data_IF_095855694537
#
_entry.id   IF_095855694537
#
_cell.length_a   1.000
_cell.length_b   1.000
_cell.length_c   1.000
_cell.angle_alpha   90.00
_cell.angle_beta   90.00
_cell.angle_gamma   90.00
#
_symmetry.space_group_name_H-M   'P 1'
#
loop_
_entity.id
_entity.type
_entity.pdbx_description
1 polymer ?
#
# COMPACT_ATOMS: atom_id res chain seq x y z
N UNK A 1 22.58 12.83 3.06
CA UNK A 1 22.62 12.16 4.56
C UNK A 1 21.69 10.77 4.56
N UNK A 2 20.02 11.47 4.27
CA UNK A 2 19.35 10.13 4.38
C UNK A 2 19.48 8.72 3.88
N UNK A 3 20.27 8.28 2.72
CA UNK A 3 20.60 7.15 1.94
C UNK A 3 21.42 6.47 3.24
N UNK A 4 22.57 7.65 3.33
CA UNK A 4 23.81 6.92 4.54
C UNK A 4 22.81 6.49 5.62
N UNK A 5 22.43 6.99 6.13
CA UNK A 5 21.14 6.51 7.42
C UNK A 5 20.53 5.02 7.37
N UNK A 6 19.61 4.71 5.89
CA UNK A 6 19.06 4.14 5.65
C UNK A 6 19.84 2.87 5.24
N UNK A 7 21.09 3.08 4.74
CA UNK A 7 21.93 1.63 3.82
C UNK A 7 23.23 0.90 4.96
N UNK A 8 23.56 2.28 6.05
CA UNK A 8 24.81 1.72 7.25
C UNK A 8 23.84 0.32 8.04
N UNK A 9 22.39 0.73 8.48
CA UNK A 9 21.64 -0.12 8.97
C UNK A 9 20.79 -1.28 8.20
N UNK A 10 21.18 -1.41 7.43
CA UNK A 10 20.57 -2.39 6.06
C UNK A 10 20.65 -3.76 7.05
N UNK A 11 21.35 -4.62 7.24
CA UNK A 11 21.71 -5.54 7.54
C UNK A 11 20.79 -6.03 8.68
N UNK A 12 20.92 -4.85 9.70
CA UNK A 12 20.04 -5.28 11.08
C UNK A 12 18.57 -5.15 10.65
N UNK A 13 18.08 -4.17 9.48
CA UNK A 13 16.90 -3.95 8.74
C UNK A 13 16.47 -5.14 8.45
N UNK A 14 17.17 -5.50 7.67
CA UNK A 14 17.10 -6.89 6.67
C UNK A 14 16.71 -7.77 8.08
N UNK A 15 17.22 -8.06 8.98
CA UNK A 15 17.31 -9.13 10.09
C UNK A 15 15.88 -8.87 10.76
N UNK A 16 15.49 -7.41 10.89
CA UNK A 16 14.40 -7.50 11.83
C UNK A 16 13.20 -7.89 11.01
N UNK A 17 13.27 -7.22 9.89
CA UNK A 17 12.14 -7.65 8.61
C UNK A 17 11.74 -8.87 8.02
N UNK A 18 12.97 -9.92 8.68
CA UNK A 18 12.79 -11.66 8.23
C UNK A 18 12.56 -11.72 9.22
N UNK A 19 12.73 -11.83 10.82
CA UNK A 19 12.15 -11.89 11.93
C UNK A 19 10.83 -11.94 12.17
N UNK A 20 10.60 -10.56 11.60
CA UNK A 20 9.08 -10.18 11.78
C UNK A 20 8.31 -10.63 10.26
N UNK A 21 8.69 -11.00 9.73
CA UNK A 21 8.01 -11.91 8.44
C UNK A 21 7.62 -13.39 8.55
N UNK A 22 8.52 -13.87 9.26
CA UNK A 22 8.48 -15.25 9.92
C UNK A 22 8.04 -15.49 11.08
N UNK A 23 7.99 -14.39 12.08
CA UNK A 23 6.56 -14.48 13.11
C UNK A 23 5.26 -14.49 12.49
N UNK A 24 5.23 -13.49 11.32
CA UNK A 24 3.96 -13.12 10.81
C UNK A 24 3.41 -14.66 10.19
N UNK A 25 4.45 -15.50 9.68
CA UNK A 25 3.94 -16.47 9.37
C UNK A 25 3.60 -17.68 9.98
N UNK A 26 4.11 -17.78 11.64
CA UNK A 26 3.75 -19.18 12.35
C UNK A 26 2.91 -17.99 13.13
N UNK A 27 2.64 -17.32 13.24
CA UNK A 27 1.52 -16.74 13.81
C UNK A 27 0.16 -17.04 13.22
N UNK A 28 -0.87 -17.20 14.00
CA UNK A 28 -2.26 -17.31 13.41
C UNK A 28 -2.89 -15.86 13.78
N UNK A 29 -2.43 -14.98 14.23
CA UNK A 29 -2.80 -13.36 14.25
C UNK A 29 -3.57 -12.81 13.06
N UNK A 30 -4.20 -12.51 12.73
CA UNK A 30 -4.55 -11.94 11.34
C UNK A 30 -4.38 -10.45 11.77
N UNK A 31 -3.90 -10.14 10.64
CA UNK A 31 -3.88 -8.50 10.41
C UNK A 31 -4.22 -7.96 9.26
N UNK A 32 -4.63 -6.33 9.22
CA UNK A 32 -3.69 -5.50 8.31
C UNK A 32 -3.38 -4.95 7.64
N UNK A 33 -2.71 -4.29 6.66
CA UNK A 33 -1.60 -4.10 5.94
C UNK A 33 -2.20 -2.67 5.51
N UNK A 34 -0.78 -1.46 6.52
CA UNK A 34 -1.07 -0.33 6.17
C UNK A 34 0.43 0.17 4.99
N UNK A 35 0.41 0.33 3.61
CA UNK A 35 1.61 0.39 3.32
C UNK A 35 1.59 2.12 2.80
N UNK A 36 3.05 2.36 3.50
CA UNK A 36 3.12 4.07 3.32
C UNK A 36 3.77 4.46 2.13
N UNK A 37 2.78 5.32 1.66
CA UNK A 37 3.73 6.62 0.55
C UNK A 37 4.99 7.21 0.75
N UNK A 38 5.34 7.39 -0.57
CA UNK A 38 6.57 9.08 -0.63
C UNK A 38 6.14 10.07 -0.11
N UNK A 39 6.43 10.80 1.33
CA UNK A 39 5.55 11.89 1.38
C UNK A 39 5.67 13.19 0.74
N UNK A 40 6.92 13.00 -0.12
CA UNK A 40 7.12 13.61 -1.93
C UNK A 40 6.08 13.57 -2.87
N UNK A 41 5.32 12.73 -2.47
CA UNK A 41 4.42 11.86 -3.98
C UNK A 41 3.31 13.05 -3.80
N UNK A 42 3.46 13.80 -5.38
CA UNK A 42 2.29 14.45 -6.23
C UNK A 42 1.12 13.87 -5.07
N UNK A 43 1.01 12.85 -5.17
CA UNK A 43 -0.33 12.00 -5.58
C UNK A 43 -0.90 12.62 -4.06
N UNK A 44 -0.22 12.62 -2.81
CA UNK A 44 -0.80 12.80 -1.55
C UNK A 44 -1.16 14.56 -1.55
N UNK A 45 0.09 15.28 -2.29
CA UNK A 45 -0.71 16.60 -2.28
C UNK A 45 -2.00 17.13 -2.98
N UNK A 46 -2.23 16.39 -4.23
CA UNK A 46 -3.52 17.04 -5.09
C UNK A 46 -4.61 16.06 -4.91
N UNK A 47 -4.37 15.22 -4.37
CA UNK A 47 -5.72 13.83 -4.32
C UNK A 47 -5.53 13.49 -3.35
N UNK A 48 -5.21 13.88 -1.84
CA UNK A 48 -5.50 13.08 -0.56
C UNK A 48 -6.33 14.54 0.61
N UNK A 49 -7.06 14.39 1.36
CA UNK A 49 -7.60 15.55 2.19
C UNK A 49 -6.02 15.59 3.32
N UNK A 50 -5.30 14.56 3.19
CA UNK A 50 -4.27 14.24 4.22
C UNK A 50 -3.13 15.68 3.96
N UNK A 51 -2.61 16.28 4.69
CA UNK A 51 -1.67 17.89 4.62
C UNK A 51 0.04 16.74 4.36
N UNK A 52 -0.17 15.57 4.96
CA UNK A 52 1.17 14.20 4.88
C UNK A 52 1.06 13.06 5.12
N UNK A 53 1.85 12.56 5.41
CA UNK A 53 1.89 10.93 5.26
C UNK A 53 1.63 10.73 7.31
N UNK A 54 2.53 11.54 8.09
CA UNK A 54 2.14 11.37 9.54
C UNK A 54 0.51 11.70 9.56
N UNK A 55 -0.51 12.34 9.16
CA UNK A 55 -1.45 12.93 9.04
C UNK A 55 -2.63 11.52 9.10
N UNK A 56 -2.34 10.88 7.93
CA UNK A 56 -2.94 9.63 7.65
C UNK A 56 -2.89 8.29 8.17
N UNK A 57 -1.32 8.48 8.78
CA UNK A 57 -0.59 7.54 10.10
C UNK A 57 -0.98 7.78 11.04
N UNK A 58 -1.91 8.45 11.66
CA UNK A 58 -2.57 9.32 13.00
C UNK A 58 -4.04 9.02 12.79
N UNK A 59 -4.55 9.15 11.69
CA UNK A 59 -5.62 8.78 11.23
C UNK A 59 -5.96 7.10 11.22
N UNK A 60 -4.97 6.70 10.88
CA UNK A 60 -5.32 4.75 10.69
C UNK A 60 -4.85 4.27 12.10
N UNK A 61 -3.99 5.01 12.77
CA UNK A 61 -3.50 4.58 13.79
C UNK A 61 -4.35 4.49 15.10
N UNK A 62 -5.57 5.90 15.03
CA UNK A 62 -6.38 5.88 15.73
C UNK A 62 -7.45 5.41 15.41
N UNK A 63 -8.22 5.31 14.49
CA UNK A 63 -9.10 4.34 14.17
C UNK A 63 -8.84 2.90 14.40
N UNK A 64 -7.94 2.07 14.60
CA UNK A 64 -7.71 0.57 14.37
C UNK A 64 -7.02 0.78 16.21
N UNK A 65 -6.71 1.37 16.67
CA UNK A 65 -7.20 1.60 18.29
C UNK A 65 -8.28 1.79 19.01
N UNK A 66 -9.72 2.07 17.67
CA UNK A 66 -10.74 2.29 18.44
C UNK A 66 -11.93 1.44 18.07
N UNK A 67 -11.70 0.58 17.10
CA UNK A 67 -12.55 0.36 16.15
C UNK A 67 -11.99 -1.65 15.84
N UNK A 68 -10.32 -1.90 15.70
CA UNK A 68 -10.13 -2.82 15.16
C UNK A 68 -10.16 -4.07 16.13
N UNK A 69 -10.53 -5.11 16.23
CA UNK A 69 -10.99 -6.32 17.27
C UNK A 69 -9.73 -6.75 17.98
N UNK A 70 -9.38 -6.72 19.36
CA UNK A 70 -7.97 -7.06 19.90
C UNK A 70 -7.59 -7.48 19.73
N UNK A 71 -8.23 -9.27 19.56
CA UNK A 71 -6.94 -10.21 18.26
C UNK A 71 -6.30 -9.86 16.36
N UNK A 72 -6.78 -8.72 16.79
CA UNK A 72 -5.65 -7.87 15.41
C UNK A 72 -4.85 -7.35 15.34
N UNK A 73 -3.88 -7.52 14.33
CA UNK A 73 -2.68 -6.52 13.94
C UNK A 73 -2.74 -5.66 13.17
N UNK A 74 -2.12 -4.55 13.15
CA UNK A 74 -1.52 -4.10 11.92
C UNK A 74 -0.36 -3.59 11.51
N UNK A 75 -0.11 -4.05 10.59
CA UNK A 75 1.37 -3.84 9.58
C UNK A 75 1.50 -2.47 9.04
N UNK A 76 2.59 -2.12 9.17
CA UNK A 76 2.74 -0.55 8.58
C UNK A 76 3.95 -1.10 7.69
N UNK A 77 3.88 -0.68 6.50
CA UNK A 77 5.05 -0.86 5.28
C UNK A 77 5.90 0.03 4.86
N UNK A 78 6.98 0.14 5.16
CA UNK A 78 7.83 1.51 4.55
C UNK A 78 7.45 1.30 3.14
N UNK A 79 7.73 2.33 2.65
CA UNK A 79 7.82 1.91 0.85
C UNK A 79 9.55 2.40 0.43
N UNK A 80 9.58 1.08 -0.39
CA UNK A 80 10.73 0.60 -0.58
C UNK A 80 11.89 2.29 -0.80
N UNK A 81 11.42 2.93 -1.90
CA UNK A 81 12.40 4.18 -2.06
C UNK A 81 12.28 5.26 -1.40
N UNK A 82 11.51 5.06 -0.16
CA UNK A 82 12.00 6.02 1.12
C UNK A 82 13.39 6.43 1.44
N UNK A 83 14.23 7.51 1.49
CA UNK A 83 14.92 7.96 1.47
C UNK A 83 15.67 7.79 3.29
N UNK A 84 15.08 7.70 3.99
CA UNK A 84 14.89 7.34 5.75
C UNK A 84 15.42 8.77 6.13
N UNK A 85 15.00 9.78 5.79
CA UNK A 85 15.43 10.92 6.35
C UNK A 85 14.05 10.94 7.26
N UNK A 86 12.56 10.82 7.52
CA UNK A 86 12.04 10.80 8.32
C UNK A 86 11.90 9.53 8.74
N UNK A 87 11.93 9.42 10.12
CA UNK A 87 11.99 7.90 11.17
C UNK A 87 10.41 7.33 10.96
N UNK A 88 10.03 6.59 10.20
CA UNK A 88 8.90 6.49 10.08
C UNK A 88 8.94 5.15 10.87
N UNK A 89 9.40 4.24 11.49
CA UNK A 89 9.72 3.43 12.51
C UNK A 89 9.56 3.66 13.87
N UNK A 90 10.07 5.21 13.98
CA UNK A 90 9.74 5.96 15.73
C UNK A 90 8.59 6.64 16.08
N UNK A 91 8.10 6.93 14.83
CA UNK A 91 7.03 8.07 14.15
C UNK A 91 5.74 7.22 14.67
N UNK A 92 5.77 5.87 14.09
CA UNK A 92 4.53 4.71 13.96
C UNK A 92 4.56 3.91 15.77
N UNK A 93 5.85 4.18 16.23
CA UNK A 93 6.11 3.13 17.45
C UNK A 93 5.44 4.90 18.94
N UNK A 94 5.82 5.47 18.41
CA UNK A 94 5.45 6.50 19.42
C UNK A 94 4.04 7.20 19.55
N UNK A 95 3.17 6.88 17.94
CA UNK A 95 2.04 7.04 17.84
C UNK A 95 1.26 6.31 18.44
N UNK A 96 1.92 4.61 18.05
CA UNK A 96 0.77 3.39 18.60
C UNK A 96 1.06 3.77 20.10
N UNK A 97 2.20 3.97 20.53
CA UNK A 97 2.09 3.85 22.42
C UNK A 97 1.26 4.93 22.93
N UNK A 98 1.19 6.24 22.07
CA UNK A 98 0.25 7.26 22.57
C UNK A 98 -1.45 6.79 22.47
N UNK A 99 -1.78 5.81 21.66
CA UNK A 99 -2.94 4.81 20.82
C UNK A 99 -3.66 3.79 22.19
N UNK A 100 -2.31 3.61 22.81
CA UNK A 100 -2.21 2.18 23.73
C UNK A 100 -2.42 1.08 23.05
N UNK A 101 -1.59 1.27 21.59
CA UNK A 101 -1.47 -0.13 20.31
C UNK A 101 -0.58 -0.49 19.95
N UNK A 102 0.70 -0.36 21.23
CA UNK A 102 2.12 -0.78 20.84
C UNK A 102 2.56 -2.28 20.20
N UNK A 103 1.27 -3.04 20.99
CA UNK A 103 1.82 -4.27 21.24
C UNK A 103 0.97 -5.00 19.98
N UNK A 104 0.53 -4.04 19.56
CA UNK A 104 -0.53 -4.85 17.81
C UNK A 104 0.23 -4.10 16.83
N UNK A 105 0.84 -3.30 16.84
CA UNK A 105 1.38 -2.34 15.59
C UNK A 105 2.56 -3.07 15.39
N UNK A 106 3.00 -3.34 14.60
CA UNK A 106 4.20 -4.08 13.67
C UNK A 106 4.77 -2.83 12.38
N UNK A 107 6.18 -2.88 12.39
CA UNK A 107 6.40 -2.08 11.45
C UNK A 107 7.68 -2.37 10.54
N UNK A 108 7.38 -2.97 9.30
CA UNK A 108 7.79 -3.72 8.20
C UNK A 108 8.56 -2.59 7.23
N UNK A 109 10.02 -2.51 7.77
CA UNK A 109 10.93 -1.38 7.36
C UNK A 109 11.53 -2.05 5.91
N UNK A 110 11.78 -2.90 5.59
CA UNK A 110 12.28 -4.08 4.16
C UNK A 110 11.68 -5.28 3.92
N UNK A 111 11.49 -5.86 2.84
CA UNK A 111 10.90 -6.84 2.35
C UNK A 111 10.19 -6.81 1.06
N UNK A 112 9.94 -7.52 0.31
CA UNK A 112 8.46 -7.33 -0.63
C UNK A 112 6.98 -7.50 -0.26
N UNK A 113 6.52 -6.79 -0.42
CA UNK A 113 4.78 -5.98 0.06
C UNK A 113 4.22 -7.19 -0.60
N UNK A 114 4.43 -8.26 -1.64
CA UNK A 114 3.75 -9.33 -2.23
C UNK A 114 2.77 -10.24 -1.34
N UNK A 115 3.97 -11.00 -0.59
CA UNK A 115 3.44 -12.09 0.48
C UNK A 115 2.86 -11.65 1.73
N UNK A 116 3.35 -10.06 2.13
CA UNK A 116 2.55 -9.42 2.84
C UNK A 116 1.15 -9.20 2.91
N UNK A 117 0.83 -8.54 1.61
CA UNK A 117 -0.35 -8.61 0.58
C UNK A 117 -1.27 -9.71 0.62
N UNK A 118 -0.84 -10.46 0.34
CA UNK A 118 -1.78 -11.71 -0.01
C UNK A 118 -2.41 -12.34 1.47
N UNK A 119 -1.81 -12.27 2.25
CA UNK A 119 -2.15 -12.84 4.36
C UNK A 119 -2.55 -12.08 4.52
N UNK A 120 -3.05 -10.62 4.48
CA UNK A 120 -3.47 -9.41 5.06
C UNK A 120 -5.08 -9.74 5.01
N UNK A 121 -5.82 -9.98 6.05
CA UNK A 121 -7.15 -9.42 6.46
C UNK A 121 -8.22 -8.26 5.40
N UNK A 122 -7.10 -7.37 5.57
CA UNK A 122 -7.27 -5.99 4.65
C UNK A 122 -6.46 -4.71 4.55
N UNK A 123 -5.98 -4.09 3.47
CA UNK A 123 -5.68 -3.31 3.11
C UNK A 123 -6.06 -1.73 3.10
N UNK A 124 -5.30 -0.59 3.65
CA UNK A 124 -5.45 0.46 4.08
C UNK A 124 -4.97 1.24 3.19
N UNK A 125 -5.10 1.97 2.17
CA UNK A 125 -4.27 3.19 1.55
C UNK A 125 -5.04 4.10 1.55
N UNK A 126 -4.26 5.30 1.08
CA UNK A 126 -4.69 6.56 0.61
C UNK A 126 -4.83 6.62 -0.71
N UNK A 127 -4.00 6.55 -1.76
CA UNK A 127 -4.06 6.03 -3.43
C UNK A 127 -3.18 5.17 -3.64
N UNK A 128 -2.13 4.74 -3.18
CA UNK A 128 -1.41 4.07 -3.50
C UNK A 128 -1.77 3.03 -4.47
N UNK A 129 -0.78 2.80 -5.87
CA UNK A 129 -0.96 1.44 -6.51
C UNK A 129 -1.11 0.05 -5.50
N UNK A 130 -0.37 -0.10 -4.37
CA UNK A 130 -0.61 -1.53 -3.99
C UNK A 130 -2.07 -1.40 -3.38
N UNK A 131 -3.12 -0.76 -3.75
CA UNK A 131 -4.37 -0.92 -3.19
C UNK A 131 -4.78 -1.87 -4.66
N UNK A 132 -4.04 -1.39 -5.75
CA UNK A 132 -4.59 -2.46 -7.00
C UNK A 132 -3.88 -4.21 -6.73
N UNK A 133 -2.86 -3.70 -6.26
CA UNK A 133 -2.38 -5.12 -5.59
C UNK A 133 -2.82 -6.02 -5.16
N UNK A 134 -3.52 -5.18 -3.57
CA UNK A 134 -4.31 -6.34 -2.84
C UNK A 134 -5.92 -6.31 -3.45
N UNK A 135 -6.12 -5.70 -4.37
CA UNK A 135 -7.68 -5.88 -4.91
C UNK A 135 -7.31 -7.27 -5.77
N UNK A 136 -6.36 -7.35 -6.36
CA UNK A 136 -5.98 -8.56 -7.81
C UNK A 136 -5.51 -9.61 -6.98
N UNK A 137 -5.56 -9.57 -5.59
CA UNK A 137 -5.29 -10.65 -4.68
C UNK A 137 -6.49 -11.19 -4.29
N UNK A 138 -7.89 -10.56 -4.18
CA UNK A 138 -9.34 -10.25 -3.81
C UNK A 138 -8.66 -9.96 -1.86
N UNK A 139 -7.98 -9.36 -1.57
CA UNK A 139 -8.00 -8.45 -0.24
C UNK A 139 -8.73 -7.35 -0.30
N UNK A 140 -9.62 -7.50 0.99
CA UNK A 140 -10.61 -6.16 0.76
C UNK A 140 -9.49 -4.70 0.97
N UNK A 141 -10.25 -3.80 0.17
CA UNK A 141 -9.22 -2.35 0.43
C UNK A 141 -9.92 -1.18 0.38
N UNK A 142 -9.96 -0.59 1.26
CA UNK A 142 -10.37 0.79 1.96
C UNK A 142 -9.16 2.00 1.18
N UNK A 143 -9.70 2.78 0.41
CA UNK A 143 -9.09 4.15 -0.14
C UNK A 143 -9.49 5.13 1.16
N UNK A 144 -8.96 6.03 1.56
CA UNK A 144 -8.59 7.09 2.39
C UNK A 144 -8.80 8.16 1.49
N UNK A 145 -7.65 7.86 -0.06
CA UNK A 145 -7.63 9.75 -0.57
C UNK A 145 -8.43 9.34 -2.21
N UNK A 146 -8.41 9.96 -3.02
CA UNK A 146 -9.07 9.72 -4.22
C UNK A 146 -7.91 8.52 -5.15
N UNK A 147 -8.77 7.56 -5.01
CA UNK A 147 -7.94 6.82 -6.21
C UNK A 147 -8.63 6.33 -7.40
N UNK A 148 -8.53 6.27 -8.47
CA UNK A 148 -9.00 5.67 -9.37
C UNK A 148 -9.78 4.25 -9.32
N UNK A 149 -9.13 3.55 -8.48
CA UNK A 149 -10.02 2.27 -8.48
C UNK A 149 -11.00 2.48 -7.37
N UNK A 150 -10.87 3.69 -6.24
CA UNK A 150 -12.28 3.52 -5.18
C UNK A 150 -13.57 3.32 -5.83
N UNK A 151 -13.98 2.66 -6.39
CA UNK A 151 -14.92 2.28 -6.68
C UNK A 151 -16.31 1.36 -5.78
N UNK A 152 -17.80 1.44 -5.75
CA UNK A 152 -18.43 0.45 -5.23
C UNK A 152 -18.40 -1.00 -5.93
N UNK A 153 -17.96 -1.92 -5.00
CA UNK A 153 -17.78 -3.64 -5.18
C UNK A 153 -16.27 -3.59 -5.53
N UNK A 154 -15.45 -2.90 -5.75
CA UNK A 154 -14.20 -2.77 -6.08
C UNK A 154 -13.42 -2.85 -5.04
N UNK A 155 -13.39 -1.56 -3.95
CA UNK A 155 -12.94 -1.12 -2.61
C UNK A 155 -13.91 -0.79 -2.10
N UNK A 156 -13.51 -1.43 -0.38
CA UNK A 156 -15.14 -1.47 1.01
C UNK A 156 -15.50 0.37 0.86
N UNK A 157 -16.21 0.60 0.81
CA UNK A 157 -17.21 1.75 0.89
C UNK A 157 -18.25 2.35 2.18
N UNK A 158 -17.60 1.61 3.20
CA UNK A 158 -18.15 1.78 4.68
C UNK A 158 -17.44 2.56 5.61
N UNK A 159 -16.39 3.08 5.05
CA UNK A 159 -15.20 4.06 5.37
C UNK A 159 -14.43 3.06 6.42
N UNK A 160 -13.37 3.86 6.99
CA UNK A 160 -12.20 3.19 7.77
C UNK A 160 -12.49 2.72 9.13
N UNK A 161 -13.80 3.18 9.71
CA UNK A 161 -13.74 2.61 11.13
C UNK A 161 -14.59 1.02 11.30
N UNK A 162 -15.78 0.72 10.29
CA UNK A 162 -16.30 -0.18 9.93
C UNK A 162 -15.32 -1.14 9.54
N UNK A 163 -14.50 -0.54 8.45
CA UNK A 163 -13.57 -1.56 7.83
C UNK A 163 -12.82 -2.53 8.42
N UNK A 164 -12.41 -2.30 9.77
CA UNK A 164 -11.60 -3.19 10.67
C UNK A 164 -12.31 -4.27 11.06
N UNK A 165 -13.64 -3.98 11.24
CA UNK A 165 -14.44 -5.35 11.90
C UNK A 165 -14.90 -6.21 10.59
N UNK A 166 -15.37 -5.82 9.46
CA UNK A 166 -16.43 -6.61 8.69
C UNK A 166 -15.71 -5.98 7.26
N UNK A 167 -14.36 -6.36 6.97
CA UNK A 167 -13.81 -6.09 5.75
C UNK A 167 -14.45 -6.74 4.54
N UNK A 168 -14.89 -6.03 3.44
CA UNK A 168 -15.67 -7.03 2.54
C UNK A 168 -14.36 -7.16 1.15
N UNK A 169 -14.75 -8.02 0.70
CA UNK A 169 -13.39 -8.51 -0.54
C UNK A 169 -14.52 -7.49 -1.81
N UNK A 170 -13.44 -7.32 -2.93
CA UNK A 170 -13.13 -7.19 -4.19
C UNK A 170 -14.57 -8.09 -4.27
N UNK A 171 -15.68 -7.07 -5.50
CA UNK A 171 -16.05 -8.14 -6.45
C UNK A 171 -15.07 -8.98 -7.73
N UNK A 172 -14.96 -9.81 -7.77
CA UNK A 172 -13.84 -10.41 -8.95
C UNK A 172 -14.24 -10.23 -10.21
N UNK A 173 -15.28 -10.15 -10.73
CA UNK A 173 -15.72 -10.00 -12.09
C UNK A 173 -15.76 -8.06 -12.67
N UNK A 174 -15.76 -7.46 -11.57
CA UNK A 174 -16.33 -5.59 -11.17
C UNK A 174 -15.05 -5.61 -11.69
N UNK A 175 -13.66 -5.59 -10.58
CA UNK A 175 -12.55 -5.21 -10.53
C UNK A 175 -12.08 -5.68 -11.81
N UNK A 176 -12.25 -6.86 -12.21
CA UNK A 176 -11.58 -7.26 -13.68
C UNK A 176 -11.74 -7.21 -15.02
N UNK A 177 -13.36 -6.30 -14.89
CA UNK A 177 -13.56 -5.24 -15.99
C UNK A 177 -13.17 -4.24 -15.44
N UNK A 178 -12.86 -3.24 -14.37
CA UNK A 178 -12.40 -2.25 -14.32
C UNK A 178 -10.95 -2.40 -14.56
N UNK A 179 -10.30 -3.24 -14.57
CA UNK A 179 -8.48 -3.66 -14.71
C UNK A 179 -8.45 -3.58 -16.21
N UNK A 180 -9.47 -4.50 -16.98
CA UNK A 180 -9.45 -4.53 -18.55
C UNK A 180 -9.03 -2.97 -18.87
N UNK A 181 -10.46 -2.46 -18.23
CA UNK A 181 -10.67 -0.82 -19.39
C UNK A 181 -9.47 0.04 -18.78
N UNK A 182 -8.80 -0.35 -17.87
CA UNK A 182 -7.18 0.69 -17.18
C UNK A 182 -6.19 0.18 -18.37
N UNK A 183 -6.11 -1.13 -18.49
CA UNK A 183 -5.01 -1.64 -18.96
C UNK A 183 -5.37 -1.01 -20.57
N UNK A 184 -6.30 -1.28 -21.18
CA UNK A 184 -6.75 -0.82 -22.92
C UNK A 184 -6.97 0.32 -23.28
N UNK A 185 -7.56 0.95 -22.10
CA UNK A 185 -7.85 2.63 -22.35
C UNK A 185 -7.36 3.34 -22.27
N UNK A 186 -6.60 3.59 -20.97
CA UNK A 186 -5.83 4.15 -20.30
C UNK A 186 -4.26 4.62 -19.93
N UNK A 187 -3.71 3.43 -20.13
CA UNK A 187 -2.62 2.98 -19.80
C UNK A 187 -1.65 2.69 -20.82
N UNK A 188 -0.46 2.99 -20.87
CA UNK A 188 0.77 2.85 -21.94
C UNK A 188 1.54 1.45 -21.68
N UNK A 189 1.02 0.34 -21.59
CA UNK A 189 2.30 -0.79 -21.63
C UNK A 189 3.54 -0.37 -21.52
N UNK A 190 4.15 -0.82 -20.73
CA UNK A 190 5.66 -0.88 -20.04
C UNK A 190 5.97 -0.01 -18.79
N UNK A 191 7.66 0.32 -18.89
CA UNK A 191 8.07 1.04 -17.52
C UNK A 191 9.79 1.60 -17.80
N UNK A 192 9.87 2.40 -16.67
CA UNK A 192 11.22 3.24 -16.98
C UNK A 192 12.64 2.33 -16.38
N UNK A 193 12.02 1.36 -15.80
CA UNK A 193 13.27 0.85 -14.79
C UNK A 193 13.74 -0.75 -15.56
N UNK A 194 13.43 -1.11 -16.32
CA UNK A 194 13.98 -1.86 -17.44
C UNK A 194 14.68 -1.70 -18.81
N UNK A 195 15.42 -2.29 -19.37
CA UNK A 195 15.56 -2.16 -20.76
C UNK A 195 14.13 -2.82 -21.35
N UNK A 196 13.74 -3.72 -21.40
CA UNK A 196 12.38 -4.35 -21.88
C UNK A 196 10.79 -3.45 -21.90
N UNK A 197 11.44 -3.24 -20.86
CA UNK A 197 9.99 -1.77 -20.17
C UNK A 197 10.46 -0.66 -20.53
N UNK A 198 11.11 -0.18 -21.16
CA UNK A 198 11.38 0.90 -21.36
C UNK A 198 11.21 1.32 -23.38
N UNK A 199 11.70 0.33 -23.89
CA UNK A 199 11.33 -0.37 -25.15
C UNK A 199 10.18 -0.46 -25.37
N UNK A 200 9.12 -1.24 -24.22
CA UNK A 200 8.27 -1.82 -24.49
C UNK A 200 6.95 0.08 -24.65
N UNK A 201 7.19 0.87 -22.92
CA UNK A 201 6.48 1.84 -23.37
C UNK A 201 6.91 3.04 -24.38
N UNK A 202 8.14 3.15 -24.79
CA UNK A 202 8.52 3.50 -26.27
C UNK A 202 7.68 3.29 -27.68
N UNK A 203 7.40 2.62 -27.68
CA UNK A 203 6.77 1.52 -28.99
C UNK A 203 4.86 1.83 -28.95
N UNK A 204 4.87 1.53 -27.64
CA UNK A 204 3.35 1.59 -27.53
C UNK A 204 2.93 3.55 -27.27
N UNK A 205 3.55 4.37 -26.74
CA UNK A 205 3.85 5.65 -26.99
C UNK A 205 3.83 6.03 -28.41
N UNK A 206 4.56 5.73 -28.67
CA UNK A 206 4.52 6.18 -30.72
C UNK A 206 3.50 5.81 -31.43
N UNK A 207 2.64 4.31 -30.88
CA UNK A 207 1.72 4.00 -31.26
C UNK A 207 0.82 5.05 -31.35
N UNK A 208 0.11 5.24 -29.93
CA UNK A 208 -0.71 5.99 -29.26
C UNK A 208 -0.46 7.19 -30.40
N UNK A 209 0.20 7.87 -30.39
CA UNK A 209 0.67 9.19 -30.67
C UNK A 209 0.35 9.11 -32.23
N UNK A 210 0.72 8.12 -33.05
CA UNK A 210 0.33 8.40 -34.34
C UNK A 210 -1.26 7.49 -34.76
N UNK A 211 -2.09 7.61 -33.85
CA UNK A 211 -3.43 7.21 -33.85
C UNK A 211 -3.12 5.36 -34.10
N UNK A 212 -2.59 4.92 -33.70
CA UNK A 212 -2.57 3.10 -34.32
C UNK A 212 -2.15 2.79 -33.09
N UNK A 213 -3.17 2.63 -31.83
CA UNK A 213 -2.70 1.76 -30.67
C UNK A 213 -2.66 0.28 -30.92
N UNK A 214 -1.66 -0.08 -30.19
CA UNK A 214 -1.55 -1.50 -30.15
C UNK A 214 -1.98 -2.02 -29.19
N UNK A 215 -2.56 -2.98 -29.28
CA UNK A 215 -3.48 -4.06 -28.19
C UNK A 215 -1.95 -4.48 -26.99
N UNK A 216 -2.28 -4.08 -25.72
CA UNK A 216 -1.55 -4.77 -24.70
C UNK A 216 -1.27 -5.91 -24.78
N UNK A 217 0.44 -6.57 -25.04
CA UNK A 217 0.74 -7.79 -25.33
C UNK A 217 1.31 -8.54 -23.57
#
# INVERSE_FOLDING_TARGET
>A
MGWWRKLRRRKEREAQAAALLERMKTSADPYFLFPLQLDSDAQIRLHSPFAGIADALKLVLGSFAAHAPAGTRLVVKEHPLDNGVRNWQQETADMAARFGIAERVDYLGWGDIVPVARDARGMVTINSTSGTLGLAMGVPVVALGHAVYDIPEVTYQGGLDAFWQDPVAPDAETFEAFRRVLIERCLIPGGFFSEEALEKVVRHAIARIEGRPLLPE
#
